data_IF_391443351742
#
_entry.id   IF_391443351742
#
_cell.length_a   1.000
_cell.length_b   1.000
_cell.length_c   1.000
_cell.angle_alpha   90.00
_cell.angle_beta   90.00
_cell.angle_gamma   90.00
#
_symmetry.space_group_name_H-M   'P 1'
#
loop_
_entity.id
_entity.type
_entity.pdbx_description
1 polymer ?
#
# COMPACT_ATOMS: atom_id res chain seq x y z
N UNK A 1 15.78 -16.75 19.76
CA UNK A 1 16.24 -15.03 19.26
C UNK A 1 15.08 -14.66 18.67
N UNK A 2 14.33 -13.83 19.33
CA UNK A 2 12.88 -12.68 18.18
C UNK A 2 13.45 -11.94 17.50
N UNK A 3 13.90 -12.53 16.31
CA UNK A 3 14.07 -11.41 15.10
C UNK A 3 13.20 -10.43 14.96
N UNK A 4 13.18 -8.99 15.65
CA UNK A 4 12.29 -8.13 15.56
C UNK A 4 11.82 -8.18 13.69
N UNK A 5 11.04 -7.99 13.14
CA UNK A 5 10.78 -7.62 11.78
C UNK A 5 11.44 -5.98 11.17
N UNK A 6 12.16 -6.61 10.80
CA UNK A 6 13.09 -4.93 9.39
C UNK A 6 11.44 -4.67 9.51
N UNK A 7 11.98 -2.72 9.87
CA UNK A 7 11.09 -1.86 9.23
C UNK A 7 10.94 -2.35 8.10
N UNK A 8 9.78 -2.68 6.92
CA UNK A 8 10.07 -2.12 5.64
C UNK A 8 10.02 -0.79 5.74
N UNK A 9 10.63 -0.09 4.63
CA UNK A 9 11.05 0.90 4.38
C UNK A 9 9.65 2.00 3.98
N UNK A 10 8.03 1.57 4.22
CA UNK A 10 7.14 1.82 3.96
C UNK A 10 6.93 2.32 5.43
N UNK A 11 6.16 3.20 6.10
CA UNK A 11 5.77 3.45 7.50
C UNK A 11 4.21 3.13 7.68
N UNK A 12 3.35 3.15 6.31
CA UNK A 12 2.49 2.65 6.26
C UNK A 12 1.88 0.84 6.62
N UNK A 13 2.99 0.31 6.11
CA UNK A 13 3.02 -1.06 5.92
C UNK A 13 3.56 -1.41 7.43
N UNK A 14 4.61 -0.85 7.80
CA UNK A 14 5.09 -0.52 9.80
C UNK A 14 3.90 -0.85 10.50
N UNK A 15 3.30 0.51 9.95
CA UNK A 15 2.32 1.20 11.08
C UNK A 15 1.01 -0.36 10.95
N UNK A 16 0.23 -0.95 9.94
CA UNK A 16 -0.34 -2.01 9.47
C UNK A 16 0.40 -3.75 10.38
N UNK A 17 1.74 -3.87 9.90
CA UNK A 17 1.78 -5.04 10.85
C UNK A 17 2.20 -4.82 12.26
N UNK A 18 2.53 -3.71 12.98
CA UNK A 18 2.36 -3.14 14.01
C UNK A 18 1.14 -3.53 14.96
N UNK A 19 0.26 -3.36 14.35
CA UNK A 19 -1.05 -3.63 14.31
C UNK A 19 -1.66 -5.16 14.85
N UNK A 20 -0.58 -5.83 14.44
CA UNK A 20 -1.05 -7.65 14.60
C UNK A 20 -0.23 -8.16 15.76
N UNK A 21 0.03 -6.68 16.66
CA UNK A 21 0.64 -7.03 18.16
C UNK A 21 -0.53 -7.20 19.01
N UNK A 22 -1.56 -7.22 18.61
CA UNK A 22 -3.25 -7.08 19.17
C UNK A 22 -3.42 -8.49 19.48
N UNK A 23 -3.14 -9.01 18.07
CA UNK A 23 -3.35 -10.75 18.45
C UNK A 23 -3.56 -11.42 19.72
N UNK A 24 -1.97 -11.10 20.53
CA UNK A 24 -1.86 -11.95 21.50
C UNK A 24 -2.35 -11.27 22.63
N UNK A 25 -3.16 -10.23 22.42
CA UNK A 25 -4.58 -9.92 23.97
C UNK A 25 -6.01 -10.00 23.78
N UNK A 26 -5.87 -10.53 22.36
CA UNK A 26 -7.15 -10.93 21.93
C UNK A 26 -7.59 -12.63 21.93
N UNK A 27 -9.18 -12.47 21.97
CA UNK A 27 -9.47 -14.36 21.83
C UNK A 27 -9.23 -14.39 20.69
N UNK A 28 -9.21 -15.90 20.07
CA UNK A 28 -8.93 -15.94 18.90
C UNK A 28 -10.02 -15.55 17.58
N UNK A 29 -11.33 -15.36 18.40
CA UNK A 29 -12.56 -15.21 17.76
C UNK A 29 -12.52 -13.88 17.12
N UNK A 30 -11.73 -13.00 17.78
CA UNK A 30 -11.38 -12.00 17.09
C UNK A 30 -10.07 -11.93 16.39
N UNK A 31 -9.45 -12.85 16.27
CA UNK A 31 -7.93 -12.70 15.44
C UNK A 31 -8.79 -12.38 13.92
N UNK A 32 -9.51 -13.10 13.41
CA UNK A 32 -9.76 -12.56 12.26
C UNK A 32 -10.44 -11.53 11.74
N UNK A 33 -10.84 -10.26 12.66
CA UNK A 33 -11.47 -9.16 12.22
C UNK A 33 -10.00 -7.99 11.98
N UNK A 34 -9.01 -8.69 13.34
CA UNK A 34 -7.80 -7.86 13.19
C UNK A 34 -7.03 -8.11 11.60
N UNK A 35 -6.94 -9.78 11.55
CA UNK A 35 -6.15 -10.07 10.17
C UNK A 35 -7.00 -9.20 9.21
N UNK A 36 -8.40 -9.01 8.91
CA UNK A 36 -9.31 -8.67 7.61
C UNK A 36 -9.03 -6.58 7.47
N UNK A 37 -8.54 -6.55 9.07
CA UNK A 37 -8.16 -5.05 8.97
C UNK A 37 -6.69 -4.65 8.21
N UNK A 38 -6.13 -5.57 8.89
CA UNK A 38 -4.87 -5.56 8.36
C UNK A 38 -4.38 -5.60 6.68
N UNK A 39 -5.37 -6.97 6.42
CA UNK A 39 -5.29 -6.95 4.80
C UNK A 39 -5.91 -5.70 4.19
N UNK A 40 -7.33 -5.16 4.61
CA UNK A 40 -7.41 -3.83 3.50
C UNK A 40 -6.43 -3.17 4.05
N UNK A 41 -6.23 -2.36 5.01
CA UNK A 41 -4.66 -1.74 5.17
C UNK A 41 -3.84 -1.86 3.94
N UNK A 42 -3.50 -3.18 4.00
CA UNK A 42 -2.35 -3.49 3.08
C UNK A 42 -2.65 -3.62 1.13
N UNK A 43 -3.91 -3.66 0.68
CA UNK A 43 -4.57 -3.55 -0.42
C UNK A 43 -4.46 -2.04 -0.98
N UNK A 44 -5.40 -1.49 0.03
CA UNK A 44 -5.27 0.85 0.35
C UNK A 44 -3.75 0.97 -0.25
N UNK A 45 -3.08 0.34 0.76
CA UNK A 45 -1.24 0.71 0.43
C UNK A 45 -0.93 0.40 -0.87
N UNK A 46 -1.02 -1.02 -1.85
CA UNK A 46 -0.72 -0.37 -2.48
C UNK A 46 -2.00 -0.18 -3.94
N UNK A 47 -2.64 0.02 -4.04
CA UNK A 47 -3.41 0.91 -4.52
C UNK A 47 -3.14 1.90 -4.95
N UNK A 48 -2.70 2.57 -3.84
CA UNK A 48 -2.44 4.01 -3.80
C UNK A 48 -0.81 4.20 -4.23
N UNK A 49 0.29 3.30 -4.21
CA UNK A 49 1.18 2.77 -5.07
C UNK A 49 0.70 2.71 -6.62
N UNK A 50 -0.13 2.17 -7.22
CA UNK A 50 -0.27 2.17 -8.50
C UNK A 50 -0.94 3.08 -9.12
N UNK A 51 -1.94 4.21 -8.73
CA UNK A 51 -2.53 5.43 -8.72
C UNK A 51 -1.33 6.19 -8.86
N UNK A 52 -0.40 6.33 -7.94
CA UNK A 52 0.85 7.05 -8.36
C UNK A 52 1.94 6.83 -9.62
N UNK A 53 1.55 5.29 -9.89
CA UNK A 53 2.77 5.35 -10.66
C UNK A 53 1.86 5.56 -12.04
N UNK A 54 0.54 4.92 -12.65
CA UNK A 54 -0.55 5.44 -12.89
C UNK A 54 -0.01 7.01 -13.83
N UNK A 55 -0.29 7.94 -12.69
CA UNK A 55 -0.31 9.42 -13.17
C UNK A 55 0.97 9.95 -13.89
N UNK A 56 2.11 9.06 -13.66
CA UNK A 56 3.25 9.36 -13.90
C UNK A 56 3.57 9.06 -15.74
N UNK A 57 2.28 8.14 -16.08
CA UNK A 57 2.77 7.39 -17.22
C UNK A 57 1.79 7.97 -17.96
N UNK A 58 0.85 8.84 -17.35
CA UNK A 58 -0.21 9.60 -18.45
C UNK A 58 -0.13 10.74 -18.51
N UNK A 59 0.96 11.58 -17.55
CA UNK A 59 1.07 13.22 -17.90
C UNK A 59 2.67 12.62 -19.43
N UNK A 60 3.32 12.14 -19.36
CA UNK A 60 4.20 11.73 -20.03
C UNK A 60 3.77 11.45 -21.66
N UNK A 61 2.27 10.77 -22.03
CA UNK A 61 1.62 10.62 -22.87
C UNK A 61 0.93 11.78 -23.66
N UNK A 62 0.74 12.55 -22.68
CA UNK A 62 -0.10 14.26 -23.23
C UNK A 62 0.80 15.52 -24.03
N UNK A 63 2.22 15.28 -23.66
CA UNK A 63 3.10 15.60 -24.87
C UNK A 63 3.56 15.25 -25.64
N UNK A 64 3.09 14.10 -26.24
CA UNK A 64 3.36 13.90 -27.00
C UNK A 64 2.22 13.88 -28.35
N UNK A 65 1.08 14.36 -28.14
CA UNK A 65 0.37 14.89 -28.94
C UNK A 65 -0.11 16.23 -29.72
N UNK A 66 1.34 17.03 -30.00
CA UNK A 66 1.64 17.94 -30.40
C UNK A 66 2.97 18.53 -31.46
N UNK A 67 2.38 17.51 -32.57
CA UNK A 67 2.97 17.94 -33.83
C UNK A 67 2.33 18.88 -34.75
N UNK A 68 1.57 19.69 -34.66
CA UNK A 68 0.80 20.62 -36.01
C UNK A 68 1.57 20.31 -37.28
N UNK A 69 1.15 18.83 -38.19
CA UNK A 69 1.22 19.23 -39.77
C UNK A 69 0.66 20.61 -40.06
N UNK A 70 1.25 21.60 -40.86
CA UNK A 70 0.65 22.16 -41.77
C UNK A 70 1.68 22.82 -42.51
N UNK A 71 1.36 22.78 -43.88
CA UNK A 71 0.44 23.07 -44.96
C UNK A 71 0.08 22.28 -45.89
#
# INVERSE_FOLDING_TARGET
MSELPEETADARVDAIVAGLARLGELPVSEHVAVFEEAFSGLESTLAAVDDAQGEHTTAARVTDAGVPERP
#
